data_IF_546016397276
#
_entry.id   IF_546016397276
#
_cell.length_a   1.000
_cell.length_b   1.000
_cell.length_c   1.000
_cell.angle_alpha   90.00
_cell.angle_beta   90.00
_cell.angle_gamma   90.00
#
_symmetry.space_group_name_H-M   'P 1'
#
loop_
_entity.id
_entity.type
_entity.pdbx_description
1 polymer ?
#
# COMPACT_ATOMS: atom_id res chain seq x y z
N UNK A 1 39.41 -23.69 -4.11
CA UNK A 1 39.71 -22.33 -4.88
C UNK A 1 38.53 -21.45 -5.19
N UNK A 2 38.09 -20.21 -4.64
CA UNK A 2 37.47 -19.22 -4.80
C UNK A 2 36.30 -19.11 -5.22
N UNK A 3 35.08 -19.69 -4.56
CA UNK A 3 33.88 -18.88 -5.11
C UNK A 3 33.23 -17.31 -4.77
N UNK A 4 32.94 -16.86 -5.56
CA UNK A 4 32.68 -14.95 -5.60
C UNK A 4 31.12 -15.23 -5.38
N UNK A 5 31.66 -14.37 -4.05
CA UNK A 5 30.05 -14.10 -3.70
C UNK A 5 29.64 -12.15 -3.76
N UNK A 6 29.17 -11.85 -4.68
CA UNK A 6 28.82 -10.77 -5.15
C UNK A 6 28.31 -10.32 -3.55
N UNK A 7 28.79 -8.95 -3.21
CA UNK A 7 28.03 -8.17 -2.19
C UNK A 7 26.36 -7.82 -2.78
N UNK A 8 25.83 -8.80 -2.20
CA UNK A 8 24.32 -8.65 -2.13
C UNK A 8 24.15 -7.74 -0.76
N UNK A 9 23.77 -6.59 -1.36
CA UNK A 9 23.04 -5.57 -0.71
C UNK A 9 21.67 -6.23 0.04
N UNK A 10 22.02 -6.30 1.43
CA UNK A 10 19.91 -6.61 1.61
C UNK A 10 19.25 -5.54 0.92
N UNK A 11 18.25 -6.10 -0.02
CA UNK A 11 17.27 -5.59 -0.33
C UNK A 11 16.96 -5.70 1.34
N UNK A 12 16.84 -4.20 1.75
CA UNK A 12 16.63 -4.74 3.26
C UNK A 12 15.14 -3.87 2.72
N UNK A 13 14.21 -5.22 2.48
CA UNK A 13 12.83 -5.06 2.59
C UNK A 13 12.38 -4.34 4.12
N UNK A 14 12.42 -3.55 4.08
CA UNK A 14 11.88 -2.18 5.05
C UNK A 14 10.97 -3.13 5.81
N UNK A 15 11.50 -3.19 6.95
CA UNK A 15 10.28 -4.13 7.61
C UNK A 15 8.82 -2.85 7.70
N UNK A 16 9.06 -3.10 6.70
CA UNK A 16 7.07 -2.41 6.81
C UNK A 16 6.29 -2.92 7.97
N UNK A 17 6.15 -2.18 8.87
CA UNK A 17 5.64 -2.34 10.35
C UNK A 17 4.22 -2.68 10.42
N UNK A 18 3.73 -3.31 8.93
CA UNK A 18 2.12 -3.47 8.98
C UNK A 18 1.02 -2.51 9.38
N UNK A 19 1.80 -1.20 9.63
CA UNK A 19 1.09 -0.24 10.59
C UNK A 19 0.48 0.31 9.50
N UNK A 20 0.22 0.28 7.80
CA UNK A 20 0.38 1.23 6.70
C UNK A 20 0.07 0.49 5.42
N UNK A 21 -0.31 -0.44 5.55
CA UNK A 21 -1.04 -1.38 4.53
C UNK A 21 -2.53 -1.40 4.34
N UNK A 22 -3.18 -1.27 3.08
CA UNK A 22 -4.50 -0.61 2.69
C UNK A 22 -4.56 -1.41 0.89
N UNK A 23 -5.89 -2.04 1.00
CA UNK A 23 -6.21 -2.69 0.11
C UNK A 23 -7.54 -1.77 -0.01
N UNK A 24 -6.76 -1.59 -1.79
CA UNK A 24 -8.34 -0.59 -2.51
C UNK A 24 -8.91 -1.39 -3.52
N UNK A 25 -9.79 -1.64 -3.70
CA UNK A 25 -10.65 -2.22 -4.73
C UNK A 25 -11.06 -1.47 -5.38
N UNK A 26 -11.00 -0.74 -7.12
CA UNK A 26 -11.37 -0.33 -7.76
C UNK A 26 -12.35 -0.86 -8.89
N UNK A 27 -13.00 -0.39 -9.42
CA UNK A 27 -13.95 -0.76 -10.77
C UNK A 27 -13.15 -1.07 -11.85
N UNK A 28 -12.39 0.17 -12.41
CA UNK A 28 -11.59 -0.54 -13.81
C UNK A 28 -9.90 -0.49 -13.08
N UNK A 29 -8.90 -0.27 -13.96
CA UNK A 29 -7.82 -0.58 -13.91
C UNK A 29 -7.09 0.90 -14.04
N UNK A 30 -6.23 1.54 -12.78
CA UNK A 30 -6.20 2.49 -12.07
C UNK A 30 -4.74 2.80 -12.68
N UNK A 31 -4.34 3.68 -13.74
CA UNK A 31 -3.37 4.26 -14.15
C UNK A 31 -2.29 4.78 -13.21
N UNK A 32 -1.03 4.27 -13.01
CA UNK A 32 0.03 5.38 -12.28
C UNK A 32 0.11 6.64 -12.23
N UNK A 33 -0.41 7.33 -13.04
CA UNK A 33 -1.09 8.66 -12.81
C UNK A 33 -1.87 9.09 -11.64
N UNK A 34 -2.96 8.34 -11.85
CA UNK A 34 -4.51 8.81 -11.39
C UNK A 34 -3.95 7.98 -9.90
N UNK A 35 -3.47 6.99 -9.20
CA UNK A 35 -2.29 6.33 -8.73
C UNK A 35 -1.65 7.84 -7.81
N UNK A 36 -1.00 8.21 -8.47
CA UNK A 36 0.05 9.74 -7.96
C UNK A 36 -1.06 10.76 -7.17
N UNK A 37 -2.01 11.08 -8.46
CA UNK A 37 -3.04 12.09 -8.18
C UNK A 37 -3.13 11.77 -6.32
N UNK A 38 -4.23 10.49 -6.52
CA UNK A 38 -4.81 10.06 -5.27
C UNK A 38 -4.06 10.25 -3.92
N UNK A 39 -2.50 9.89 -4.31
CA UNK A 39 -1.55 9.61 -3.28
C UNK A 39 -0.99 10.77 -2.82
N UNK A 40 -1.28 11.85 -3.62
CA UNK A 40 -0.03 12.81 -3.39
C UNK A 40 -0.61 13.47 -2.29
N UNK A 41 0.56 13.59 -1.50
CA UNK A 41 0.76 14.34 0.18
C UNK A 41 0.69 13.13 1.39
N UNK A 42 0.86 11.90 1.11
CA UNK A 42 0.70 10.92 1.83
C UNK A 42 2.41 10.63 1.96
N UNK A 43 3.52 10.98 0.97
CA UNK A 43 4.80 10.59 1.01
C UNK A 43 5.19 9.43 0.21
N UNK A 44 5.65 8.38 0.36
CA UNK A 44 6.54 7.61 -0.36
C UNK A 44 5.57 5.96 0.02
N UNK A 45 5.46 5.63 -0.90
CA UNK A 45 4.29 4.42 -1.06
C UNK A 45 4.43 3.62 -2.27
N UNK A 46 4.10 2.25 -1.79
CA UNK A 46 4.29 1.07 -2.40
C UNK A 46 2.98 0.39 -3.31
N UNK A 47 2.90 0.42 -4.10
CA UNK A 47 1.72 -0.20 -4.69
C UNK A 47 1.30 -1.32 -5.89
N UNK A 48 0.89 -2.22 -5.15
CA UNK A 48 0.78 -3.86 -5.63
C UNK A 48 -0.16 -4.55 -6.18
N UNK A 49 -0.77 -4.87 -7.61
CA UNK A 49 -1.76 -5.07 -7.83
C UNK A 49 -2.33 -6.59 -7.56
N UNK A 50 -3.12 -7.02 -6.59
CA UNK A 50 -3.60 -8.29 -6.25
C UNK A 50 -4.71 -9.17 -7.11
N UNK A 51 -5.30 -8.49 -7.45
CA UNK A 51 -6.57 -9.12 -8.64
C UNK A 51 -6.53 -8.02 -9.69
N UNK A 52 -6.79 -9.02 -11.10
CA UNK A 52 -6.83 -8.75 -12.21
C UNK A 52 -8.90 -8.15 -12.36
N UNK A 53 -9.17 -9.06 -12.39
CA UNK A 53 -11.11 -9.40 -12.32
C UNK A 53 -11.85 -8.55 -11.44
N UNK A 54 -11.34 -7.96 -10.82
CA UNK A 54 -11.65 -6.61 -10.21
C UNK A 54 -10.38 -5.90 -9.69
N UNK A 55 -10.25 -4.62 -10.43
CA UNK A 55 -8.90 -4.41 -10.07
C UNK A 55 -8.75 -4.01 -8.35
N UNK A 56 -7.80 -5.04 -8.00
CA UNK A 56 -7.82 -4.22 -6.31
C UNK A 56 -5.86 -4.48 -6.00
N UNK A 57 -5.71 -3.41 -5.36
CA UNK A 57 -4.64 -2.57 -4.66
C UNK A 57 -4.05 -3.01 -3.82
N UNK A 58 -2.69 -3.21 -3.07
CA UNK A 58 -2.42 -2.85 -2.30
C UNK A 58 -1.63 -2.22 -1.82
N UNK A 59 -1.86 -1.20 -1.43
CA UNK A 59 -1.04 0.27 -0.76
C UNK A 59 -0.31 -0.05 0.56
N UNK A 60 0.98 -0.11 -0.09
CA UNK A 60 1.81 0.14 1.79
C UNK A 60 2.47 1.44 1.93
N UNK A 61 2.37 2.06 2.65
CA UNK A 61 2.77 3.56 3.00
C UNK A 61 4.06 3.27 4.08
N UNK A 62 5.07 3.94 3.22
CA UNK A 62 6.09 4.29 4.79
C UNK A 62 6.21 4.56 5.71
N UNK A 63 4.87 5.96 5.52
CA UNK A 63 4.77 6.33 7.10
C UNK A 63 2.83 6.22 7.07
N UNK A 64 2.16 5.47 8.35
CA UNK A 64 0.68 5.30 8.37
C UNK A 64 0.71 7.08 7.96
N UNK A 65 -0.75 7.12 7.17
CA UNK A 65 -1.21 8.36 6.55
C UNK A 65 -2.84 8.33 7.20
N UNK A 66 -2.73 6.98 7.68
CA UNK A 66 -4.28 7.01 8.46
C UNK A 66 -5.70 6.18 7.70
N UNK A 67 -6.13 5.49 7.68
CA UNK A 67 -7.14 5.19 6.90
C UNK A 67 -8.33 6.07 6.58
N UNK A 68 -8.95 7.22 7.64
CA UNK A 68 -9.59 7.59 7.27
C UNK A 68 -9.27 9.27 6.01
N UNK A 69 -7.98 9.55 6.27
CA UNK A 69 -7.63 9.98 5.18
C UNK A 69 -7.51 9.87 4.14
N UNK A 70 -6.67 7.95 3.90
CA UNK A 70 -7.04 7.65 2.47
C UNK A 70 -8.44 7.32 2.05
N UNK A 71 -9.48 7.05 3.07
CA UNK A 71 -10.86 6.96 2.77
C UNK A 71 -11.38 8.09 1.79
N UNK A 72 -10.65 9.43 2.72
CA UNK A 72 -11.32 11.03 1.98
C UNK A 72 -10.94 10.98 0.23
N UNK A 73 -9.58 10.71 0.60
CA UNK A 73 -8.70 10.71 -1.07
C UNK A 73 -9.10 10.00 -2.22
N UNK A 74 -9.31 9.08 -1.66
CA UNK A 74 -9.91 7.72 -2.18
C UNK A 74 -11.53 8.19 -3.04
N UNK A 75 -12.63 8.04 -1.99
CA UNK A 75 -13.53 9.25 -2.14
C UNK A 75 -13.97 10.35 -3.74
N UNK A 76 -12.52 10.35 -3.68
CA UNK A 76 -12.81 11.98 -4.92
C UNK A 76 -13.05 11.46 -5.94
N UNK A 77 -12.19 9.56 -6.43
CA UNK A 77 -12.31 9.14 -7.44
C UNK A 77 -13.27 8.59 -7.82
N UNK A 78 -14.09 8.36 -8.22
CA UNK A 78 -15.54 7.50 -8.56
C UNK A 78 -15.58 6.25 -9.02
N UNK A 79 -14.09 5.86 -9.53
CA UNK A 79 -13.54 4.56 -9.90
C UNK A 79 -13.31 3.51 -8.54
N UNK A 80 -13.12 4.19 -7.49
CA UNK A 80 -12.19 3.53 -6.10
C UNK A 80 -14.28 3.17 -5.30
N UNK A 81 -13.89 1.95 -5.45
CA UNK A 81 -15.42 1.05 -4.48
C UNK A 81 -15.29 0.50 -3.35
N UNK A 82 -13.68 0.38 -3.09
CA UNK A 82 -13.53 0.29 -1.42
C UNK A 82 -12.43 0.24 -1.08
N UNK A 83 -12.23 0.84 0.16
CA UNK A 83 -10.82 0.92 0.68
C UNK A 83 -10.81 0.63 2.41
N UNK A 84 -9.66 -0.27 2.62
CA UNK A 84 -9.93 -1.11 3.59
C UNK A 84 -8.60 -1.09 4.30
N UNK A 85 -8.01 -1.08 5.68
CA UNK A 85 -6.84 -0.85 6.12
C UNK A 85 -6.90 -2.67 6.20
N UNK A 86 -5.28 -3.59 5.70
CA UNK A 86 -5.16 -4.45 5.92
C UNK A 86 -5.47 -5.45 7.34
N UNK A 87 -6.09 -6.12 7.42
CA UNK A 87 -6.36 -6.44 8.73
C UNK A 87 -5.60 -6.56 9.36
N UNK A 88 -4.11 -7.22 9.24
CA UNK A 88 -3.13 -7.04 10.23
C UNK A 88 -2.64 -6.02 11.01
N UNK A 89 -3.57 -4.89 10.70
CA UNK A 89 -3.09 -3.63 11.67
C UNK A 89 -4.08 -3.64 13.11
N UNK A 90 -5.37 -4.98 13.07
CA UNK A 90 -5.92 -4.99 14.40
C UNK A 90 -5.45 -5.83 15.07
N UNK A 91 -4.29 -6.20 15.19
CA UNK A 91 -3.79 -7.00 16.68
C UNK A 91 -2.46 -6.07 16.94
N UNK A 92 -2.09 -4.94 16.79
CA UNK A 92 -1.53 -4.32 17.68
C UNK A 92 -1.36 -3.42 18.90
N UNK A 93 -3.26 -2.85 18.34
CA UNK A 93 -4.16 -2.08 19.80
C UNK A 93 -4.51 -2.61 20.46
N UNK A 94 -4.23 -3.61 21.06
CA UNK A 94 -4.84 -4.51 22.74
C UNK A 94 -3.66 -5.32 23.10
N UNK A 95 -2.51 -4.17 24.02
CA UNK A 95 -1.63 -5.11 24.88
C UNK A 95 -1.44 -4.09 26.14
N UNK A 96 -2.70 -4.05 27.27
CA UNK A 96 -2.46 -3.66 28.26
C UNK A 96 -2.19 -2.69 29.04
#
# INVERSE_FOLDING_TARGET
>A
MQERKKPTSPVTISQYNGNGEYIVGTEIELTSEVWNQLLKGFGSYHLEMIIKNKPTYIIQFTSDPGLEKLKLQMKLNPQIRYVEANAKLEKKTKTD
#
